data_IF_037010156477
#
_entry.id   IF_037010156477
#
_cell.length_a   1.000
_cell.length_b   1.000
_cell.length_c   1.000
_cell.angle_alpha   90.00
_cell.angle_beta   90.00
_cell.angle_gamma   90.00
#
_symmetry.space_group_name_H-M   'P 1'
#
loop_
_entity.id
_entity.type
_entity.pdbx_description
1 polymer ?
#
# COMPACT_ATOMS: atom_id res chain seq x y z
N UNK A 1 21.65 31.33 68.26
CA UNK A 1 21.37 31.33 66.92
C UNK A 1 21.34 30.57 66.12
N UNK A 2 20.54 30.10 65.60
CA UNK A 2 19.67 28.73 65.09
C UNK A 2 20.48 29.13 63.52
N UNK A 3 21.37 28.07 63.09
CA UNK A 3 21.21 27.78 61.47
C UNK A 3 19.95 27.32 60.86
N UNK A 4 19.44 27.87 60.45
CA UNK A 4 18.14 27.03 59.23
C UNK A 4 19.12 26.19 58.15
N UNK A 5 19.45 25.88 57.95
CA UNK A 5 19.16 24.70 56.80
C UNK A 5 18.27 24.50 55.92
N UNK A 6 18.54 25.09 54.50
CA UNK A 6 17.17 25.07 53.79
C UNK A 6 17.69 23.80 53.04
N UNK A 7 17.01 23.11 53.10
CA UNK A 7 17.25 21.73 52.09
C UNK A 7 16.90 22.26 50.56
N UNK A 8 16.83 22.61 49.52
CA UNK A 8 16.64 22.39 48.45
C UNK A 8 16.44 21.37 47.41
N UNK A 9 15.35 20.16 47.20
CA UNK A 9 15.38 19.54 46.56
C UNK A 9 14.96 19.90 45.29
N UNK A 10 16.25 19.70 44.73
CA UNK A 10 16.27 19.85 42.88
C UNK A 10 15.15 18.45 42.84
N UNK A 11 13.85 18.65 42.15
CA UNK A 11 13.29 17.05 41.53
C UNK A 11 13.72 17.49 39.94
N UNK A 12 14.20 16.26 39.77
CA UNK A 12 14.99 16.08 38.09
C UNK A 12 13.47 15.69 37.99
N UNK A 13 12.65 16.13 37.13
CA UNK A 13 12.11 15.64 35.99
C UNK A 13 12.71 15.53 35.11
N UNK A 14 13.25 14.08 35.12
CA UNK A 14 13.17 13.09 34.06
C UNK A 14 11.98 12.65 32.78
N UNK A 15 12.15 13.68 32.21
CA UNK A 15 11.60 13.84 30.93
C UNK A 15 12.27 12.64 30.19
N UNK A 16 11.61 10.89 30.54
CA UNK A 16 12.01 10.33 29.54
C UNK A 16 11.04 10.63 28.22
N UNK A 17 12.48 11.08 27.32
CA UNK A 17 11.67 11.25 25.61
C UNK A 17 11.58 9.72 25.55
N UNK A 18 10.59 8.81 25.28
CA UNK A 18 10.38 7.67 24.67
C UNK A 18 11.26 7.85 23.12
N UNK A 19 11.86 7.65 22.54
CA UNK A 19 12.44 7.41 21.40
C UNK A 19 11.21 6.87 20.59
N UNK A 20 11.36 7.93 19.60
CA UNK A 20 10.04 7.13 18.55
C UNK A 20 10.83 5.92 17.74
N UNK A 21 10.32 5.05 17.67
CA UNK A 21 10.82 3.84 17.50
C UNK A 21 11.12 3.78 16.19
N UNK A 22 12.31 3.12 15.80
CA UNK A 22 12.99 3.41 14.62
C UNK A 22 12.02 2.56 13.17
N UNK A 23 11.86 3.37 12.34
CA UNK A 23 11.11 2.90 11.31
C UNK A 23 11.74 1.78 10.90
N UNK A 24 11.76 1.11 10.06
CA UNK A 24 12.51 0.27 8.75
C UNK A 24 12.58 0.59 7.96
N UNK A 25 14.12 0.47 7.45
CA UNK A 25 14.47 0.98 5.84
C UNK A 25 13.02 0.64 4.85
N UNK A 26 13.04 1.67 3.77
CA UNK A 26 11.57 1.47 2.99
C UNK A 26 11.83 0.34 1.90
N UNK A 27 12.94 -0.66 1.78
CA UNK A 27 13.70 -1.72 1.02
C UNK A 27 13.17 -2.58 1.83
N UNK A 28 12.89 -2.89 3.11
CA UNK A 28 12.38 -3.99 4.23
C UNK A 28 10.86 -3.76 4.64
N UNK A 29 10.46 -2.56 4.11
CA UNK A 29 8.93 -2.77 4.81
C UNK A 29 8.02 -3.55 4.12
N UNK A 30 6.99 -3.67 5.14
CA UNK A 30 5.69 -4.34 4.36
C UNK A 30 4.58 -3.64 3.97
N UNK A 31 4.21 -3.27 3.71
CA UNK A 31 2.58 -3.18 3.42
C UNK A 31 1.57 -3.29 3.57
N UNK A 32 0.54 -2.95 4.51
CA UNK A 32 -0.70 -3.36 4.97
C UNK A 32 -1.69 -1.77 4.11
N UNK A 33 -2.90 -2.94 3.35
CA UNK A 33 -3.87 -1.66 2.29
C UNK A 33 -4.60 -2.32 3.26
N UNK A 34 -5.23 -0.98 3.98
CA UNK A 34 -6.50 -0.80 5.29
C UNK A 34 -7.67 -0.74 4.38
N UNK A 35 -8.91 -0.94 4.35
CA UNK A 35 -9.67 -0.23 3.70
C UNK A 35 -10.79 0.08 4.80
N UNK A 36 -10.86 1.29 5.39
CA UNK A 36 -11.01 1.58 6.75
C UNK A 36 -13.07 1.74 6.72
N UNK A 37 -13.46 1.64 5.61
CA UNK A 37 -14.99 1.57 5.42
C UNK A 37 -15.69 -0.29 6.19
N UNK A 38 -14.77 -1.03 5.93
CA UNK A 38 -14.55 -2.64 6.02
C UNK A 38 -14.04 -2.66 7.09
N UNK A 39 -13.36 -2.11 7.60
CA UNK A 39 -11.56 -2.62 8.66
C UNK A 39 -12.49 -2.96 10.27
N UNK A 40 -14.03 -2.41 10.70
CA UNK A 40 -14.66 -2.54 11.80
C UNK A 40 -15.93 -2.32 11.60
N UNK A 41 -16.98 -3.11 12.60
CA UNK A 41 -18.14 -2.80 12.51
C UNK A 41 -18.99 -1.46 12.34
N UNK A 42 -17.80 -0.36 13.16
CA UNK A 42 -18.14 0.94 12.83
C UNK A 42 -17.79 1.45 11.68
N UNK A 43 -16.74 1.38 10.89
CA UNK A 43 -16.01 1.50 9.62
C UNK A 43 -15.51 3.03 9.67
N UNK A 44 -15.21 3.37 10.49
CA UNK A 44 -14.47 4.71 11.43
C UNK A 44 -12.77 4.19 12.00
N UNK A 45 -12.55 5.93 11.78
CA UNK A 45 -11.07 5.97 12.60
C UNK A 45 -10.66 5.46 13.53
N UNK A 46 -11.55 6.14 14.46
CA UNK A 46 -11.91 5.56 15.69
C UNK A 46 -11.62 4.34 16.35
N UNK A 47 -12.33 3.64 15.33
CA UNK A 47 -12.79 1.88 15.80
C UNK A 47 -11.56 0.97 15.20
N UNK A 48 -10.74 1.60 14.43
CA UNK A 48 -9.72 1.10 13.46
C UNK A 48 -8.67 1.45 13.96
N UNK A 49 -8.24 2.65 14.92
CA UNK A 49 -7.12 3.12 15.96
C UNK A 49 -7.01 2.08 16.93
N UNK A 50 -8.36 1.32 17.77
CA UNK A 50 -8.22 0.31 18.54
C UNK A 50 -7.12 -1.22 17.91
N UNK A 51 -7.12 -0.90 16.53
CA UNK A 51 -6.79 -2.21 16.09
C UNK A 51 -5.27 -2.09 15.91
N UNK A 52 -4.96 -0.93 15.83
CA UNK A 52 -2.98 -0.68 15.37
C UNK A 52 -2.35 -1.14 16.21
N UNK A 53 -2.62 -1.54 17.61
CA UNK A 53 -1.75 -2.29 18.32
C UNK A 53 -1.21 -3.81 17.80
N UNK A 54 -1.96 -4.39 17.25
CA UNK A 54 -2.89 -5.78 16.05
C UNK A 54 -2.00 -5.41 15.45
N UNK A 55 -2.19 -4.65 14.11
CA UNK A 55 -1.03 -4.25 13.04
C UNK A 55 0.68 -4.49 13.64
N UNK A 56 0.63 -3.64 14.36
CA UNK A 56 2.36 -3.34 15.11
C UNK A 56 2.46 -5.27 15.59
N UNK A 57 1.53 -5.60 16.12
CA UNK A 57 2.24 -7.14 16.85
C UNK A 57 2.39 -7.93 15.40
N UNK A 58 1.86 -7.59 14.31
CA UNK A 58 2.15 -8.54 12.81
C UNK A 58 3.31 -8.18 12.07
N UNK A 59 3.35 -6.99 12.51
CA UNK A 59 4.54 -6.75 11.83
C UNK A 59 4.69 -5.48 10.94
N UNK A 60 3.50 -5.00 10.81
CA UNK A 60 3.74 -3.75 9.94
C UNK A 60 3.93 -2.64 9.54
N UNK A 61 5.07 -2.37 8.61
CA UNK A 61 5.67 -0.88 8.62
C UNK A 61 5.30 0.35 7.96
N UNK A 62 4.49 0.18 6.55
CA UNK A 62 3.29 1.26 6.23
C UNK A 62 1.92 0.74 6.10
N UNK A 63 1.16 1.39 6.43
CA UNK A 63 -0.26 1.17 6.36
C UNK A 63 -0.64 2.15 5.54
N UNK A 64 -0.83 1.58 4.34
CA UNK A 64 -1.88 2.44 3.08
C UNK A 64 -3.30 2.25 3.60
N UNK A 65 -3.70 3.62 3.67
CA UNK A 65 -5.35 3.79 4.04
C UNK A 65 -6.03 4.06 2.01
N UNK A 66 -7.06 2.84 1.94
CA UNK A 66 -7.56 3.38 0.91
C UNK A 66 -8.25 5.12 0.66
N UNK A 67 -8.99 5.60 -0.19
CA UNK A 67 -9.20 6.47 0.10
C UNK A 67 -10.11 7.05 1.19
N UNK A 68 -9.75 8.15 1.52
CA UNK A 68 -10.48 8.49 2.67
C UNK A 68 -11.74 10.05 2.82
N UNK A 69 -11.81 10.37 1.72
CA UNK A 69 -12.22 11.41 1.39
C UNK A 69 -13.39 11.35 0.97
N UNK A 70 -14.64 12.46 1.37
CA UNK A 70 -16.13 12.91 0.53
C UNK A 70 -16.35 12.01 -0.40
N UNK A 71 -16.97 11.08 -0.70
CA UNK A 71 -17.35 10.61 -2.01
C UNK A 71 -18.95 11.53 -2.91
N UNK A 72 -18.42 11.26 -3.90
CA UNK A 72 -19.28 12.39 -4.88
C UNK A 72 -20.88 11.73 -4.52
N UNK A 73 -21.93 12.45 -5.10
CA UNK A 73 -23.52 11.71 -4.37
C UNK A 73 -24.18 11.78 -6.26
N UNK A 74 -23.55 12.98 -7.15
CA UNK A 74 -23.74 12.34 -8.52
C UNK A 74 -23.47 11.37 -9.42
N UNK A 75 -24.35 10.32 -9.69
CA UNK A 75 -23.72 8.94 -10.44
C UNK A 75 -23.26 8.29 -9.51
N UNK A 76 -23.83 8.53 -7.94
CA UNK A 76 -23.44 7.51 -7.34
C UNK A 76 -23.74 6.08 -7.18
N UNK A 77 -22.69 4.77 -7.62
CA UNK A 77 -22.68 3.30 -7.30
C UNK A 77 -22.71 2.75 -5.58
N UNK A 78 -24.22 1.84 -5.79
CA UNK A 78 -24.52 1.31 -4.87
C UNK A 78 -24.87 2.39 -3.88
N UNK A 79 -25.19 2.04 -2.38
CA UNK A 79 -25.56 3.12 -1.31
C UNK A 79 -25.04 3.77 -0.42
N UNK A 80 -23.68 3.96 -0.77
CA UNK A 80 -22.10 4.47 -0.30
C UNK A 80 -20.74 4.80 -1.25
N UNK A 81 -21.21 4.37 -2.49
CA UNK A 81 -20.28 4.64 -3.89
C UNK A 81 -18.79 4.48 -3.67
N UNK A 82 -18.21 4.67 -5.03
CA UNK A 82 -17.06 4.35 -4.98
C UNK A 82 -16.01 5.23 -4.09
N UNK A 83 -14.76 5.02 -3.38
CA UNK A 83 -13.86 5.14 -2.63
C UNK A 83 -13.45 6.08 -3.52
N UNK A 84 -13.05 6.01 -4.59
CA UNK A 84 -12.77 6.85 -5.67
C UNK A 84 -13.28 7.56 -6.97
N UNK A 85 -14.71 7.86 -6.41
CA UNK A 85 -15.13 9.09 -6.49
C UNK A 85 -14.93 10.66 -5.98
N UNK A 86 -13.85 10.97 -5.91
CA UNK A 86 -13.43 12.11 -4.61
C UNK A 86 -14.32 13.13 -4.52
N UNK A 87 -14.75 13.72 -4.10
CA UNK A 87 -15.80 14.69 -3.81
C UNK A 87 -14.89 15.74 -3.31
N UNK A 88 -14.33 15.52 -2.22
CA UNK A 88 -13.12 16.92 -1.77
C UNK A 88 -11.66 16.38 -1.57
N UNK A 89 -10.73 17.06 -2.12
CA UNK A 89 -9.47 16.35 -1.43
C UNK A 89 -8.75 16.33 0.11
N UNK A 90 -9.80 17.51 0.40
CA UNK A 90 -8.92 18.16 1.48
C UNK A 90 -9.94 18.15 2.70
N UNK A 91 -10.46 17.16 2.70
CA UNK A 91 -12.13 16.86 3.65
C UNK A 91 -11.24 15.10 4.09
N UNK A 92 -12.34 14.71 5.44
CA UNK A 92 -11.91 13.40 6.12
C UNK A 92 -13.77 12.91 5.25
N UNK A 93 -13.70 11.56 4.80
CA UNK A 93 -15.37 11.40 4.67
C UNK A 93 -15.87 10.85 5.89
N UNK A 94 -17.33 11.78 5.85
CA UNK A 94 -18.19 11.98 7.22
C UNK A 94 -18.29 10.48 7.91
N UNK A 95 -18.14 9.57 6.75
CA UNK A 95 -18.58 7.96 7.34
C UNK A 95 -17.85 7.13 8.34
N UNK A 96 -16.13 8.23 7.65
CA UNK A 96 -15.07 7.83 8.82
C UNK A 96 -14.59 7.93 10.05
N UNK A 97 -15.07 9.77 9.96
CA UNK A 97 -15.44 10.41 11.14
C UNK A 97 -14.94 11.61 10.96
N UNK A 98 -14.10 12.63 11.91
CA UNK A 98 -13.49 13.98 11.92
C UNK A 98 -11.84 13.88 11.45
N UNK A 99 -11.57 15.26 10.88
CA UNK A 99 -10.54 15.35 11.21
C UNK A 99 -9.46 15.07 12.09
N UNK A 100 -10.41 15.24 13.23
CA UNK A 100 -9.49 14.80 14.70
C UNK A 100 -9.18 13.66 14.74
N UNK A 101 -10.31 13.24 14.55
CA UNK A 101 -10.28 11.37 14.41
C UNK A 101 -9.71 11.03 13.67
N UNK A 102 -9.44 11.39 12.45
CA UNK A 102 -7.94 11.27 11.73
C UNK A 102 -6.28 10.95 12.19
N UNK A 103 -6.41 12.94 12.62
CA UNK A 103 -5.24 13.05 13.18
C UNK A 103 -5.03 12.47 14.50
N UNK A 104 -5.88 12.09 15.40
CA UNK A 104 -5.29 10.81 16.50
C UNK A 104 -5.12 9.54 15.94
N UNK A 105 -6.07 8.90 15.22
CA UNK A 105 -4.99 7.81 14.37
C UNK A 105 -4.31 7.82 14.05
N UNK A 106 -3.62 8.96 13.08
CA UNK A 106 -2.04 9.06 12.92
C UNK A 106 -1.32 9.48 13.54
N UNK A 107 -1.45 10.14 14.56
CA UNK A 107 -0.38 10.04 15.86
C UNK A 107 -0.28 8.75 16.67
N UNK A 108 -1.31 7.84 16.47
CA UNK A 108 -1.39 6.49 17.48
C UNK A 108 -0.36 5.73 16.17
N UNK A 109 -0.69 5.68 15.50
CA UNK A 109 -0.11 4.61 14.14
C UNK A 109 1.57 4.91 14.25
N UNK A 110 1.83 6.24 14.78
CA UNK A 110 3.13 7.10 14.52
C UNK A 110 4.00 6.21 15.88
N UNK A 111 3.29 6.84 16.71
CA UNK A 111 3.99 6.29 18.13
C UNK A 111 3.89 4.49 18.39
N UNK A 112 3.20 3.62 17.42
CA UNK A 112 3.44 2.41 17.06
C UNK A 112 4.44 1.95 16.04
N UNK A 113 5.05 3.29 15.51
CA UNK A 113 6.22 2.93 14.50
C UNK A 113 5.63 2.78 13.45
N UNK A 114 4.64 2.44 13.04
CA UNK A 114 4.02 2.82 11.61
C UNK A 114 3.95 4.04 10.58
N UNK A 115 4.19 3.67 9.53
CA UNK A 115 3.91 4.88 8.52
C UNK A 115 2.70 4.72 8.45
N UNK A 116 2.26 5.73 7.47
CA UNK A 116 0.71 6.02 6.96
C UNK A 116 0.72 6.56 5.79
N UNK A 117 0.09 6.25 4.78
CA UNK A 117 0.01 6.49 3.56
C UNK A 117 -1.37 6.49 2.90
N UNK A 118 -1.96 7.49 2.13
CA UNK A 118 -3.22 7.81 1.31
C UNK A 118 -3.43 7.65 0.20
N UNK A 119 -4.33 7.16 -0.21
CA UNK A 119 -4.78 7.20 -1.56
C UNK A 119 -4.52 8.46 -2.29
N UNK A 120 -4.03 8.70 -3.02
CA UNK A 120 -4.17 10.22 -4.36
C UNK A 120 -4.62 9.67 -5.44
N UNK A 121 -6.32 9.91 -5.87
CA UNK A 121 -7.02 9.66 -6.73
C UNK A 121 -6.68 11.09 -7.51
N UNK A 122 -5.34 10.81 -8.30
CA UNK A 122 -5.31 11.99 -9.62
C UNK A 122 -5.69 12.26 -10.77
N UNK A 123 -6.11 11.47 -11.44
CA UNK A 123 -6.79 11.00 -12.36
C UNK A 123 -8.19 12.31 -12.99
N UNK A 124 -8.75 11.70 -12.01
CA UNK A 124 -10.41 12.41 -11.69
C UNK A 124 -10.69 12.39 -10.53
N UNK A 125 -12.24 13.12 -10.45
CA UNK A 125 -12.84 13.59 -9.36
C UNK A 125 -13.85 13.01 -9.22
N UNK A 126 -14.95 12.78 -8.06
CA UNK A 126 -16.69 12.88 -8.42
C UNK A 126 -17.00 14.32 -9.68
N UNK A 127 -18.35 14.01 -10.35
CA UNK A 127 -18.91 14.87 -11.04
C UNK A 127 -19.34 15.67 -10.19
N UNK A 128 -19.66 15.66 -9.03
CA UNK A 128 -20.19 16.92 -8.26
C UNK A 128 -19.16 17.19 -7.33
N UNK A 129 -17.56 17.03 -7.61
CA UNK A 129 -16.67 17.41 -6.58
C UNK A 129 -16.76 18.99 -6.49
N UNK A 130 -16.14 19.15 -5.32
CA UNK A 130 -16.05 20.98 -4.93
C UNK A 130 -15.08 21.78 -6.26
N UNK A 131 -14.40 21.10 -7.03
CA UNK A 131 -13.74 21.64 -7.77
C UNK A 131 -14.28 21.92 -9.36
N UNK A 132 -15.72 21.32 -9.25
CA UNK A 132 -16.69 21.27 -10.51
C UNK A 132 -17.49 22.72 -10.62
N UNK A 133 -17.28 23.23 -9.18
CA UNK A 133 -18.20 24.96 -9.29
C UNK A 133 -16.84 25.41 -8.66
N UNK A 134 -15.95 25.54 -7.76
CA UNK A 134 -14.70 26.37 -7.07
C UNK A 134 -13.72 26.82 -8.57
N UNK A 135 -13.65 25.85 -9.72
CA UNK A 135 -12.71 26.00 -10.39
C UNK A 135 -13.33 26.58 -11.46
N UNK A 136 -12.35 26.78 -12.65
CA UNK A 136 -12.59 26.82 -14.30
C UNK A 136 -12.99 25.28 -14.72
N UNK A 137 -14.24 25.42 -15.93
CA UNK A 137 -15.06 24.50 -16.65
C UNK A 137 -13.68 23.73 -17.54
N UNK A 138 -12.24 24.59 -17.77
CA UNK A 138 -11.23 23.96 -18.17
C UNK A 138 -10.17 22.75 -17.34
N UNK A 139 -10.47 22.83 -16.26
CA UNK A 139 -10.05 21.74 -15.29
C UNK A 139 -10.30 20.68 -15.20
N UNK A 140 -11.52 20.00 -15.91
CA UNK A 140 -12.22 19.09 -16.42
C UNK A 140 -11.80 18.73 -17.91
N UNK A 141 -11.64 17.41 -18.43
CA UNK A 141 -11.75 17.06 -20.05
C UNK A 141 -13.39 16.93 -20.38
N UNK A 142 -13.31 17.75 -21.35
CA UNK A 142 -15.42 17.52 -21.62
C UNK A 142 -15.29 16.89 -23.71
N UNK A 143 -16.06 16.23 -23.47
CA UNK A 143 -16.62 15.85 -24.86
C UNK A 143 -16.99 17.26 -25.73
N UNK A 144 -17.74 16.69 -26.95
CA UNK A 144 -17.91 18.16 -28.08
C UNK A 144 -19.72 18.43 -27.59
N UNK A 145 -20.33 17.79 -26.59
CA UNK A 145 -21.72 18.53 -25.85
C UNK A 145 -21.23 19.07 -25.07
N UNK A 146 -19.73 19.06 -24.31
CA UNK A 146 -19.39 20.55 -23.25
C UNK A 146 -20.06 19.28 -21.72
N UNK A 147 -20.04 18.20 -21.91
CA UNK A 147 -20.05 17.33 -20.63
C UNK A 147 -18.82 16.84 -20.36
N UNK A 148 -18.12 16.43 -19.19
CA UNK A 148 -17.41 15.85 -18.42
C UNK A 148 -17.30 14.56 -19.02
N UNK A 149 -15.83 14.20 -19.27
CA UNK A 149 -15.65 12.63 -19.52
C UNK A 149 -15.44 11.84 -18.14
N UNK A 150 -15.47 10.59 -18.75
CA UNK A 150 -14.78 9.44 -17.56
C UNK A 150 -14.57 8.19 -18.26
N UNK A 151 -13.21 7.80 -17.71
CA UNK A 151 -12.70 6.43 -18.28
C UNK A 151 -13.74 5.26 -17.57
N UNK A 152 -13.11 4.16 -18.91
CA UNK A 152 -14.17 3.17 -19.16
C UNK A 152 -15.36 3.09 -19.22
N UNK A 153 -16.08 2.51 -17.85
CA UNK A 153 -17.80 2.47 -17.24
C UNK A 153 -17.86 3.12 -15.74
N UNK A 154 -16.66 4.17 -15.43
CA UNK A 154 -16.72 4.76 -13.99
C UNK A 154 -17.93 6.42 -14.54
N UNK A 155 -19.01 5.98 -14.66
CA UNK A 155 -20.16 7.01 -14.44
C UNK A 155 -20.13 7.87 -13.67
N UNK A 156 -19.38 7.47 -12.08
CA UNK A 156 -19.43 8.25 -11.00
C UNK A 156 -18.49 9.21 -10.84
N UNK A 157 -17.82 9.10 -11.73
CA UNK A 157 -16.23 9.98 -11.99
C UNK A 157 -16.25 11.16 -12.73
N UNK A 158 -15.68 12.03 -13.04
CA UNK A 158 -15.12 13.12 -14.27
C UNK A 158 -13.37 13.20 -14.38
N UNK A 159 -13.11 13.22 -15.91
CA UNK A 159 -12.02 13.42 -15.82
C UNK A 159 -11.01 14.76 -15.29
N UNK A 160 -9.99 14.30 -15.00
CA UNK A 160 -9.28 15.84 -14.78
C UNK A 160 -8.12 15.85 -15.65
N UNK A 161 -8.22 17.43 -16.80
CA UNK A 161 -7.61 17.92 -17.70
C UNK A 161 -6.20 18.09 -17.48
N UNK A 162 -5.44 17.56 -17.59
CA UNK A 162 -3.56 17.70 -17.25
C UNK A 162 -3.09 18.90 -17.97
N UNK A 163 -3.67 18.95 -19.32
CA UNK A 163 -3.43 20.21 -20.34
C UNK A 163 -3.45 21.12 -19.52
N UNK A 164 -4.31 21.17 -18.68
CA UNK A 164 -4.60 22.85 -17.59
C UNK A 164 -3.09 22.95 -16.46
N UNK A 165 -2.31 23.66 -16.47
CA UNK A 165 -1.61 23.84 -15.43
C UNK A 165 -1.99 24.19 -13.71
N UNK A 166 -2.63 24.82 -14.09
CA UNK A 166 -3.32 24.85 -12.64
C UNK A 166 -4.23 23.78 -11.85
N UNK A 167 -4.48 23.04 -12.81
CA UNK A 167 -4.75 21.37 -12.44
C UNK A 167 -3.64 20.56 -11.28
N UNK A 168 -2.44 21.16 -12.07
CA UNK A 168 -1.11 20.18 -11.39
C UNK A 168 -0.79 21.21 -10.31
N UNK A 169 -1.45 22.37 -9.92
CA UNK A 169 -1.17 23.12 -8.67
C UNK A 169 -2.11 22.86 -7.62
N UNK A 170 -3.27 22.85 -7.85
CA UNK A 170 -4.51 22.03 -7.15
C UNK A 170 -4.14 20.94 -6.55
N UNK A 171 -3.98 20.14 -7.52
CA UNK A 171 -3.40 18.38 -6.82
C UNK A 171 -2.44 18.24 -6.08
N UNK A 172 -1.16 19.49 -6.70
CA UNK A 172 -0.33 19.63 -5.74
C UNK A 172 -0.17 19.74 -4.76
N UNK A 173 -1.15 21.29 -4.12
CA UNK A 173 -1.75 21.49 -3.10
C UNK A 173 -2.57 20.84 -2.18
N UNK A 174 -3.31 20.01 -2.65
CA UNK A 174 -4.12 18.85 -2.05
C UNK A 174 -3.21 17.72 -1.44
N UNK A 175 -1.62 17.48 -2.13
CA UNK A 175 -1.02 16.52 -1.39
C UNK A 175 -0.06 17.47 -0.55
N UNK A 176 0.34 18.36 -1.11
CA UNK A 176 0.90 19.08 0.56
C UNK A 176 0.11 19.51 1.45
N UNK A 177 -1.29 19.76 1.45
CA UNK A 177 -2.28 19.50 2.81
C UNK A 177 -2.37 18.62 3.56
N UNK A 178 -1.92 17.60 3.09
CA UNK A 178 -2.15 16.09 3.76
C UNK A 178 -0.03 15.86 4.40
N UNK A 179 0.71 16.28 3.45
CA UNK A 179 2.08 16.08 3.90
C UNK A 179 1.79 17.29 5.31
N UNK A 180 1.44 18.24 6.01
CA UNK A 180 1.64 19.17 6.29
C UNK A 180 0.79 18.53 7.65
N UNK A 181 -0.24 17.79 7.48
CA UNK A 181 -0.88 16.55 8.44
C UNK A 181 -0.29 15.90 8.63
N UNK A 182 0.66 15.17 8.31
CA UNK A 182 1.90 14.65 8.83
C UNK A 182 1.71 12.75 8.64
N UNK A 183 0.97 13.15 7.10
CA UNK A 183 1.44 11.34 6.80
C UNK A 183 2.61 11.13 5.87
N UNK A 184 3.24 10.14 5.65
CA UNK A 184 4.52 9.52 5.36
C UNK A 184 4.35 9.48 4.02
N UNK A 185 3.23 9.20 2.76
CA UNK A 185 3.53 9.67 1.79
C UNK A 185 2.10 9.26 0.81
N UNK A 186 2.09 8.69 -0.32
CA UNK A 186 1.12 8.49 -0.77
C UNK A 186 0.72 7.05 -1.88
N UNK A 187 -0.18 6.44 -2.01
CA UNK A 187 0.28 5.48 -3.05
C UNK A 187 -1.10 6.36 -4.15
N UNK A 188 -0.84 6.27 -5.08
CA UNK A 188 -1.18 6.97 -6.44
C UNK A 188 -1.68 6.38 -7.46
N UNK A 189 -3.53 6.23 -7.69
CA UNK A 189 -4.55 5.56 -8.44
C UNK A 189 -4.20 5.97 -9.53
N UNK A 190 -4.22 4.94 -10.47
CA UNK A 190 -3.92 5.00 -11.73
C UNK A 190 -2.36 5.86 -12.87
N UNK A 191 -1.90 5.93 -11.37
CA UNK A 191 -0.76 6.67 -11.93
C UNK A 191 0.19 7.17 -13.36
N UNK A 192 -0.17 5.70 -14.16
CA UNK A 192 -0.10 5.98 -15.58
C UNK A 192 -0.35 6.51 -16.63
N UNK A 193 -1.89 7.39 -16.16
CA UNK A 193 -3.08 8.08 -16.83
C UNK A 193 -2.69 9.40 -16.52
N UNK A 194 -1.95 9.69 -15.43
CA UNK A 194 -1.69 10.76 -15.22
C UNK A 194 -0.50 11.57 -15.90
N UNK A 195 -0.13 12.48 -16.62
CA UNK A 195 0.94 12.60 -17.01
C UNK A 195 2.71 12.96 -16.03
N UNK A 196 3.77 12.10 -16.45
CA UNK A 196 4.79 11.67 -15.85
C UNK A 196 5.32 13.00 -15.29
N UNK A 197 5.57 13.80 -16.10
CA UNK A 197 5.91 15.28 -15.76
C UNK A 197 4.86 16.03 -14.54
N UNK A 198 4.20 15.74 -14.58
CA UNK A 198 3.51 16.24 -13.18
C UNK A 198 3.92 15.72 -12.08
N UNK A 199 4.34 14.36 -12.01
CA UNK A 199 4.66 13.16 -10.84
C UNK A 199 6.46 13.87 -10.74
N UNK A 200 7.08 14.15 -12.10
CA UNK A 200 8.37 14.37 -11.80
C UNK A 200 8.51 15.67 -10.71
N UNK A 201 7.81 16.73 -11.37
CA UNK A 201 7.81 18.37 -10.30
C UNK A 201 7.19 18.40 -9.21
N UNK A 202 5.57 17.67 -8.57
CA UNK A 202 5.24 17.65 -7.68
C UNK A 202 5.84 16.55 -6.53
N UNK A 203 6.58 15.10 -6.79
CA UNK A 203 7.29 14.75 -6.18
C UNK A 203 8.51 15.31 -5.76
N UNK A 204 9.14 15.59 -6.55
CA UNK A 204 10.39 16.41 -6.72
C UNK A 204 10.34 18.07 -5.63
N UNK A 205 9.29 18.49 -5.96
CA UNK A 205 9.08 19.72 -4.63
C UNK A 205 8.65 19.57 -3.58
N UNK A 206 8.07 17.64 -3.43
CA UNK A 206 7.17 17.86 -1.96
C UNK A 206 8.45 17.04 -1.29
N UNK A 207 9.30 16.07 -2.00
CA UNK A 207 10.93 15.74 -1.25
C UNK A 207 11.41 16.83 -0.89
N UNK A 208 11.58 17.87 -1.42
CA UNK A 208 12.08 19.10 -0.69
C UNK A 208 12.01 19.59 0.58
N UNK A 209 10.76 19.19 0.80
CA UNK A 209 10.15 19.46 2.27
C UNK A 209 10.11 18.53 2.84
N UNK A 210 9.63 17.22 2.34
CA UNK A 210 9.43 15.75 2.99
C UNK A 210 10.53 15.06 2.37
N UNK A 211 11.73 14.80 3.08
CA UNK A 211 12.77 13.99 2.19
C UNK A 211 12.66 12.42 2.64
N UNK A 212 11.60 11.82 3.45
CA UNK A 212 11.37 11.28 3.52
C UNK A 212 10.21 10.03 3.15
N UNK A 213 9.45 11.16 2.55
CA UNK A 213 8.23 10.48 1.83
C UNK A 213 8.15 9.15 1.28
N UNK A 214 7.46 8.81 1.14
CA UNK A 214 7.11 7.15 0.22
C UNK A 214 6.21 7.23 -0.80
N UNK A 215 6.48 7.12 -2.24
CA UNK A 215 5.73 7.10 -3.12
C UNK A 215 5.43 5.79 -3.80
N UNK A 216 3.78 5.35 -3.77
CA UNK A 216 3.88 3.71 -4.61
C UNK A 216 2.50 4.52 -5.35
N UNK A 217 3.35 4.06 -6.95
CA UNK A 217 2.32 3.86 -8.10
C UNK A 217 1.75 2.72 -8.34
N UNK A 218 0.45 3.37 -8.46
CA UNK A 218 -0.14 1.87 -9.50
C UNK A 218 -0.20 2.33 -10.74
N UNK A 219 0.69 1.04 -11.19
CA UNK A 219 1.44 1.26 -12.75
C UNK A 219 2.42 0.07 -12.73
N UNK A 220 2.84 -0.18 -13.27
CA UNK A 220 4.22 -0.41 -13.89
C UNK A 220 5.11 -0.09 -14.85
N UNK A 221 4.95 0.59 -15.29
CA UNK A 221 6.07 1.67 -16.25
C UNK A 221 7.16 1.87 -15.58
N UNK A 222 8.78 1.67 -16.20
CA UNK A 222 10.06 1.73 -15.85
C UNK A 222 9.88 3.51 -15.53
N UNK A 223 9.39 4.15 -15.88
CA UNK A 223 9.36 5.41 -16.02
C UNK A 223 8.81 6.38 -14.67
N UNK A 224 8.15 5.47 -14.23
CA UNK A 224 7.41 5.99 -12.51
C UNK A 224 8.96 5.87 -11.58
N UNK A 225 9.66 5.46 -11.90
CA UNK A 225 10.82 5.07 -10.67
C UNK A 225 12.05 6.12 -11.31
N UNK A 226 12.19 5.66 -13.02
CA UNK A 226 13.22 6.64 -13.00
C UNK A 226 13.70 8.12 -13.31
N UNK A 227 12.03 8.71 -13.70
CA UNK A 227 11.80 10.03 -14.19
C UNK A 227 11.15 10.39 -12.92
N UNK A 228 10.36 9.99 -12.77
CA UNK A 228 9.23 10.37 -11.68
C UNK A 228 9.62 10.75 -9.84
N UNK A 229 10.30 9.41 -9.73
CA UNK A 229 11.08 9.24 -8.38
C UNK A 229 10.10 8.42 -7.60
N UNK A 230 8.52 7.94 -7.91
CA UNK A 230 8.02 6.88 -6.69
C UNK A 230 9.40 5.85 -6.56
N UNK A 231 9.05 5.21 -5.29
CA UNK A 231 9.52 4.29 -4.69
C UNK A 231 9.20 2.89 -5.25
N UNK A 232 8.05 3.07 -5.59
CA UNK A 232 7.24 1.41 -5.50
C UNK A 232 6.27 1.35 -6.69
N UNK A 233 6.39 0.70 -7.56
CA UNK A 233 4.86 0.53 -8.64
C UNK A 233 4.27 -1.49 -8.14
N UNK A 234 3.41 -1.67 -8.92
CA UNK A 234 2.69 -2.47 -8.77
C UNK A 234 3.43 -4.02 -9.19
N UNK A 235 3.25 -4.78 -9.34
CA UNK A 235 3.76 -6.27 -10.09
C UNK A 235 2.34 -6.73 -10.33
N UNK A 236 1.44 -6.35 -11.20
CA UNK A 236 0.40 -7.39 -11.82
C UNK A 236 0.72 -8.19 -12.68
N UNK A 237 1.64 -7.85 -13.35
CA UNK A 237 2.66 -9.29 -13.94
C UNK A 237 2.67 -10.16 -13.29
N UNK A 238 3.46 -10.02 -12.41
CA UNK A 238 3.79 -11.23 -11.27
C UNK A 238 1.83 -11.65 -10.30
N UNK A 239 1.55 -10.58 -10.09
CA UNK A 239 -0.03 -11.35 -9.63
C UNK A 239 -0.41 -12.48 -10.49
N UNK A 240 -0.89 -11.78 -11.66
CA UNK A 240 -1.48 -12.56 -12.86
C UNK A 240 -0.54 -13.57 -12.99
N UNK A 241 0.54 -14.32 -12.69
CA UNK A 241 1.66 -15.24 -12.81
C UNK A 241 0.90 -16.10 -12.32
N UNK A 242 1.26 -15.64 -10.33
CA UNK A 242 1.08 -16.04 -9.36
C UNK A 242 -0.35 -16.76 -9.11
N UNK A 243 -1.66 -16.49 -9.97
CA UNK A 243 -2.43 -16.90 -10.23
C UNK A 243 -2.32 -18.03 -11.56
N UNK A 244 -2.10 -17.96 -12.25
CA UNK A 244 -2.22 -18.65 -13.27
C UNK A 244 -1.06 -19.90 -12.96
N UNK A 245 0.14 -20.01 -12.43
CA UNK A 245 0.85 -20.82 -11.73
C UNK A 245 -0.30 -21.83 -10.65
N UNK A 246 -0.93 -21.20 -10.00
CA UNK A 246 -2.05 -21.61 -8.71
C UNK A 246 -2.71 -22.92 -9.37
N UNK A 247 -3.04 -22.20 -10.53
CA UNK A 247 -3.90 -23.12 -11.06
C UNK A 247 -3.48 -23.61 -12.61
N UNK A 248 -2.00 -24.27 -12.29
CA UNK A 248 -1.57 -24.97 -13.32
C UNK A 248 -1.51 -24.33 -14.95
N UNK A 249 -2.02 -23.29 -14.91
CA UNK A 249 -1.98 -22.65 -16.37
C UNK A 249 -0.37 -22.22 -16.75
N UNK A 250 0.25 -21.82 -15.48
CA UNK A 250 1.92 -21.77 -15.82
C UNK A 250 2.72 -22.47 -15.04
N UNK A 251 3.98 -22.24 -15.26
CA UNK A 251 4.88 -23.16 -14.44
C UNK A 251 6.68 -22.35 -14.14
N UNK A 252 7.31 -22.68 -13.78
CA UNK A 252 8.39 -22.27 -13.26
C UNK A 252 9.38 -21.43 -14.30
N UNK A 253 9.45 -22.36 -15.63
CA UNK A 253 10.16 -21.49 -16.56
C UNK A 253 9.53 -20.20 -17.09
N UNK A 254 8.19 -20.43 -16.82
CA UNK A 254 7.43 -18.65 -17.52
C UNK A 254 7.99 -18.05 -16.16
N UNK A 255 7.92 -18.18 -14.93
CA UNK A 255 8.24 -17.51 -13.70
C UNK A 255 9.53 -17.03 -13.54
N UNK A 256 10.27 -17.86 -14.08
CA UNK A 256 11.98 -17.19 -13.96
C UNK A 256 12.20 -16.46 -15.55
N UNK A 257 11.52 -16.67 -16.29
CA UNK A 257 11.48 -15.86 -17.33
C UNK A 257 10.99 -14.29 -17.10
N UNK A 258 9.30 -14.75 -16.58
CA UNK A 258 8.77 -13.10 -15.82
C UNK A 258 10.11 -12.29 -15.00
N UNK A 259 10.66 -13.22 -13.92
CA UNK A 259 11.81 -12.80 -13.06
C UNK A 259 13.03 -11.85 -13.80
N UNK A 260 13.47 -12.45 -14.80
CA UNK A 260 14.37 -11.77 -15.54
C UNK A 260 14.08 -11.08 -16.31
N UNK A 261 13.14 -10.75 -17.30
CA UNK A 261 12.15 -9.69 -17.86
C UNK A 261 12.30 -8.18 -17.01
N UNK A 262 11.16 -8.57 -15.53
CA UNK A 262 11.06 -7.38 -15.00
C UNK A 262 12.69 -7.15 -14.14
N UNK A 263 13.64 -7.54 -14.03
CA UNK A 263 14.97 -7.24 -13.74
C UNK A 263 15.51 -6.70 -14.97
N UNK A 264 15.40 -6.38 -15.81
CA UNK A 264 16.22 -6.22 -17.13
C UNK A 264 15.46 -4.85 -17.46
N UNK A 265 13.73 -5.15 -17.15
CA UNK A 265 12.70 -3.26 -17.26
C UNK A 265 13.21 -3.02 -16.53
N UNK A 266 12.99 -2.75 -15.15
CA UNK A 266 13.04 -1.99 -14.13
C UNK A 266 14.33 -1.74 -13.56
N UNK A 267 14.81 -0.12 -12.93
CA UNK A 267 15.80 0.16 -12.32
C UNK A 267 16.04 -0.44 -11.27
N UNK A 268 17.33 -1.06 -11.07
CA UNK A 268 17.92 -1.85 -10.13
C UNK A 268 17.33 -1.16 -8.63
N UNK A 269 17.35 -0.26 -8.12
CA UNK A 269 16.75 0.50 -6.94
C UNK A 269 14.94 0.43 -7.20
N UNK A 270 13.84 0.18 -7.84
CA UNK A 270 13.08 0.03 -8.00
C UNK A 270 12.21 -0.95 -7.10
N UNK A 271 11.22 -0.54 -6.07
CA UNK A 271 10.38 -1.44 -5.52
C UNK A 271 9.31 -2.01 -6.34
N UNK A 272 8.87 -3.52 -6.15
CA UNK A 272 7.76 -4.17 -7.08
C UNK A 272 6.71 -4.32 -5.20
N UNK A 273 5.41 -3.89 -5.62
CA UNK A 273 4.59 -4.12 -5.04
C UNK A 273 3.73 -5.47 -5.06
N UNK A 274 4.20 -6.56 -4.37
CA UNK A 274 3.72 -7.77 -4.54
C UNK A 274 2.63 -8.25 -4.02
N UNK A 275 1.52 -9.05 -4.19
CA UNK A 275 0.22 -9.04 -3.67
C UNK A 275 -0.47 -10.39 -4.13
N UNK A 276 -0.95 -10.85 -3.31
CA UNK A 276 -1.83 -12.32 -3.23
C UNK A 276 -3.28 -11.51 -3.52
N UNK A 277 -3.69 -10.58 -2.98
CA UNK A 277 -4.82 -9.69 -3.27
C UNK A 277 -4.88 -8.12 -2.85
N UNK A 278 -5.60 -7.87 -2.81
CA UNK A 278 -6.29 -6.10 -2.61
C UNK A 278 -7.54 -5.60 -3.12
N UNK A 279 -7.65 -4.60 -2.61
CA UNK A 279 -9.30 -3.87 -2.53
C UNK A 279 -9.98 -4.44 -4.03
N UNK A 280 -9.31 -4.68 -5.36
CA UNK A 280 -10.17 -4.81 -6.23
C UNK A 280 -10.09 -6.27 -7.10
N UNK A 281 -9.19 -7.04 -6.71
CA UNK A 281 -8.80 -8.09 -6.84
C UNK A 281 -9.80 -9.20 -6.03
N UNK A 282 -9.90 -8.48 -4.63
CA UNK A 282 -10.72 -9.13 -3.98
C UNK A 282 -12.37 -9.08 -4.30
N UNK A 283 -12.69 -7.49 -4.58
CA UNK A 283 -14.14 -7.42 -4.76
C UNK A 283 -14.25 -7.83 -6.31
N UNK A 284 -13.48 -7.94 -6.97
CA UNK A 284 -14.05 -7.65 -8.43
C UNK A 284 -13.63 -9.45 -9.19
N UNK A 285 -12.64 -10.03 -8.70
CA UNK A 285 -12.03 -11.44 -9.24
C UNK A 285 -11.92 -12.26 -8.09
N UNK A 286 -12.37 -12.32 -6.87
CA UNK A 286 -12.15 -13.03 -5.88
C UNK A 286 -11.16 -13.18 -4.92
N UNK A 287 -11.77 -13.76 -3.60
CA UNK A 287 -11.11 -13.53 -2.62
C UNK A 287 -9.58 -14.14 -3.06
N UNK A 288 -8.20 -14.55 -2.47
CA UNK A 288 -7.14 -15.14 -2.70
C UNK A 288 -7.18 -17.02 -3.07
N UNK A 289 -8.28 -17.57 -1.76
CA UNK A 289 -8.23 -18.67 -1.80
C UNK A 289 -9.90 -19.43 -3.06
N UNK A 290 -10.34 -18.60 -3.39
CA UNK A 290 -11.22 -18.42 -4.70
C UNK A 290 -10.08 -18.58 -6.00
N UNK A 291 -9.25 -18.16 -5.80
CA UNK A 291 -8.38 -17.67 -6.91
C UNK A 291 -7.08 -18.95 -7.24
N UNK A 292 -6.52 -18.89 -6.08
CA UNK A 292 -5.66 -19.98 -5.70
C UNK A 292 -5.83 -21.12 -5.32
N UNK A 293 -6.36 -21.21 -4.17
CA UNK A 293 -7.35 -22.42 -3.66
C UNK A 293 -6.15 -22.94 -2.74
N UNK A 294 -5.64 -24.10 -2.30
CA UNK A 294 -4.78 -24.70 -1.19
C UNK A 294 -3.09 -23.99 -1.58
N UNK A 295 -2.81 -23.13 -3.02
CA UNK A 295 -1.68 -22.55 -3.23
C UNK A 295 -1.39 -21.33 -2.25
N UNK A 296 -2.83 -20.51 -2.19
CA UNK A 296 -2.64 -18.90 -1.63
C UNK A 296 -1.29 -18.95 -0.86
N UNK A 297 -1.22 -19.34 0.63
CA UNK A 297 -0.17 -19.34 1.40
C UNK A 297 1.22 -19.33 0.53
N UNK A 298 1.46 -20.15 -0.29
CA UNK A 298 2.59 -20.69 -0.98
C UNK A 298 3.21 -19.26 -1.96
N UNK A 299 1.92 -18.70 -2.58
CA UNK A 299 2.11 -17.30 -3.46
C UNK A 299 1.91 -16.33 -2.32
N UNK A 300 1.51 -16.34 -1.12
CA UNK A 300 1.78 -15.59 -0.45
C UNK A 300 3.64 -15.22 -0.07
N UNK A 301 3.99 -16.46 0.45
CA UNK A 301 5.56 -16.77 0.44
C UNK A 301 7.14 -15.92 -0.45
N UNK A 302 5.62 -16.59 -2.14
CA UNK A 302 6.35 -16.27 -3.07
C UNK A 302 6.17 -14.13 -2.91
N UNK A 303 5.64 -13.41 -2.23
CA UNK A 303 5.62 -12.04 -2.87
C UNK A 303 6.70 -11.38 -1.65
N UNK A 304 7.02 -12.76 -0.77
CA UNK A 304 7.72 -11.99 0.90
C UNK A 304 9.28 -12.50 0.51
N UNK A 305 9.47 -13.48 -0.49
CA UNK A 305 10.83 -13.77 -0.68
C UNK A 305 11.13 -13.18 -2.12
N UNK A 306 10.95 -13.58 -3.17
CA UNK A 306 11.01 -12.90 -4.93
C UNK A 306 12.54 -11.95 -5.05
N UNK A 307 12.68 -11.22 -5.72
CA UNK A 307 13.78 -9.94 -6.21
C UNK A 307 13.16 -8.82 -6.10
N UNK A 308 13.37 -7.53 -5.41
CA UNK A 308 13.03 -7.11 -5.67
C UNK A 308 11.53 -6.12 -4.95
N UNK A 309 10.97 -7.56 -4.28
CA UNK A 309 9.31 -6.79 -3.94
C UNK A 309 9.28 -6.68 -2.68
N UNK A 310 8.34 -5.81 -2.43
CA UNK A 310 7.67 -5.45 -1.42
C UNK A 310 6.03 -5.80 -1.25
N UNK A 311 5.83 -6.73 -0.13
CA UNK A 311 4.90 -7.10 0.06
C UNK A 311 3.72 -6.55 0.15
N UNK A 312 2.83 -6.51 -0.08
CA UNK A 312 1.13 -5.78 0.65
C UNK A 312 0.34 -7.31 1.02
N UNK A 313 -0.14 -6.54 2.26
CA UNK A 313 -1.26 -7.88 3.04
C UNK A 313 -2.17 -6.82 2.69
N UNK A 314 -3.47 -6.93 2.11
CA UNK A 314 -4.99 -6.80 2.11
C UNK A 314 -5.45 -6.82 3.20
N UNK A 315 -6.56 -5.78 3.59
CA UNK A 315 -7.84 -6.03 4.90
C UNK A 315 -8.01 -7.19 5.06
N UNK A 316 -7.89 -8.32 6.23
CA UNK A 316 -8.19 -9.28 6.35
C UNK A 316 -7.78 -10.57 6.06
N UNK A 317 -6.51 -10.79 5.12
CA UNK A 317 -6.02 -11.83 4.70
C UNK A 317 -5.30 -12.16 5.85
N UNK A 318 -4.78 -11.96 6.54
CA UNK A 318 -3.80 -12.09 7.95
C UNK A 318 -4.54 -12.78 8.99
N UNK A 319 -6.30 -12.98 8.56
CA UNK A 319 -6.85 -13.68 9.69
C UNK A 319 -7.69 -14.52 8.38
N UNK A 320 -6.93 -15.04 7.49
CA UNK A 320 -7.70 -15.92 6.14
C UNK A 320 -9.10 -15.77 6.28
N UNK A 321 -9.56 -13.93 5.97
CA UNK A 321 -10.69 -13.74 5.53
C UNK A 321 -11.50 -13.72 4.44
N UNK A 322 -11.64 -15.37 4.07
CA UNK A 322 -12.45 -15.76 2.94
C UNK A 322 -13.79 -15.08 2.61
N UNK A 323 -14.05 -13.92 2.01
CA UNK A 323 -14.92 -12.64 1.69
C UNK A 323 -14.70 -12.16 1.09
N UNK A 324 -15.54 -11.60 -0.27
CA UNK A 324 -15.56 -10.29 -1.06
C UNK A 324 -16.20 -9.22 -0.95
N UNK A 325 -15.54 -8.61 0.15
CA UNK A 325 -16.38 -6.84 0.24
C UNK A 325 -16.89 -6.79 -0.82
N UNK A 326 -18.18 -5.86 -0.91
CA UNK A 326 -19.51 -5.68 -1.15
C UNK A 326 -18.40 -3.93 -1.66
N UNK A 327 -18.22 -3.57 -2.95
CA UNK A 327 -17.07 -2.59 -2.88
C UNK A 327 -17.98 -1.22 -2.58
N UNK A 328 -19.30 -1.15 -2.84
CA UNK A 328 -19.90 0.22 -2.58
C UNK A 328 -21.22 0.34 -1.90
N UNK A 329 -20.62 -1.03 -0.89
CA UNK A 329 -21.43 -0.78 0.62
C UNK A 329 -20.68 -1.30 1.51
N UNK A 330 -21.46 -1.18 2.66
CA UNK A 330 -20.84 -1.66 3.92
C UNK A 330 -20.80 -3.10 4.54
N UNK A 331 -19.91 -3.99 4.22
CA UNK A 331 -19.73 -5.17 4.21
C UNK A 331 -18.61 -5.33 5.24
N UNK A 332 -18.51 -4.89 6.70
CA UNK A 332 -17.17 -4.67 7.03
C UNK A 332 -16.98 -6.10 8.44
N UNK A 333 -15.67 -6.47 8.64
CA UNK A 333 -14.76 -7.22 9.69
C UNK A 333 -15.79 -7.57 10.39
N UNK A 334 -16.43 -8.62 11.23
CA UNK A 334 -17.45 -8.50 12.13
C UNK A 334 -16.51 -8.27 13.32
N UNK A 335 -15.36 -9.01 13.47
CA UNK A 335 -14.19 -9.10 14.45
C UNK A 335 -13.25 -9.69 14.09
N UNK A 336 -12.20 -9.11 14.73
CA UNK A 336 -10.41 -9.48 14.55
C UNK A 336 -10.26 -10.60 15.21
N UNK A 337 -9.94 -12.06 14.49
CA UNK A 337 -8.91 -12.73 15.31
C UNK A 337 -7.72 -13.13 14.81
N UNK A 338 -6.66 -13.52 16.10
CA UNK A 338 -5.54 -14.12 15.99
C UNK A 338 -5.57 -15.61 16.10
N UNK A 339 -5.57 -16.28 14.63
CA UNK A 339 -5.59 -17.34 14.29
C UNK A 339 -4.32 -17.59 13.69
N UNK A 340 -4.15 -18.83 13.16
CA UNK A 340 -2.80 -19.62 12.04
C UNK A 340 -1.98 -18.90 10.55
N UNK A 341 -3.05 -17.85 10.23
CA UNK A 341 -3.10 -16.84 9.15
C UNK A 341 -2.19 -15.91 10.03
N UNK A 342 -2.52 -15.14 11.26
CA UNK A 342 -2.22 -14.07 11.56
C UNK A 342 -0.64 -14.59 11.94
N UNK A 343 -0.70 -15.88 12.91
CA UNK A 343 1.07 -16.40 12.92
C UNK A 343 1.95 -16.31 11.44
N UNK A 344 0.91 -17.01 10.33
CA UNK A 344 1.86 -17.21 9.31
C UNK A 344 2.28 -16.02 8.92
N UNK A 345 1.43 -15.05 8.60
CA UNK A 345 2.08 -13.19 8.32
C UNK A 345 3.00 -12.92 8.82
N UNK A 346 2.82 -12.53 10.48
CA UNK A 346 3.81 -12.80 11.53
C UNK A 346 5.70 -12.90 11.33
N UNK A 347 4.84 -14.43 10.83
CA UNK A 347 6.48 -15.72 10.82
C UNK A 347 7.36 -14.86 9.75
N UNK A 348 6.14 -14.39 8.80
CA UNK A 348 6.87 -14.01 7.40
C UNK A 348 7.94 -12.86 7.23
N UNK A 349 6.79 -12.06 8.25
CA UNK A 349 7.14 -10.36 8.34
C UNK A 349 8.17 -10.62 8.74
N UNK A 350 8.44 -11.39 10.14
CA UNK A 350 9.68 -11.61 11.07
C UNK A 350 10.91 -12.17 9.84
N UNK A 351 10.69 -13.06 9.24
CA UNK A 351 11.73 -13.15 8.48
C UNK A 351 12.58 -12.60 7.68
N UNK A 352 11.43 -11.68 6.63
CA UNK A 352 11.41 -10.44 5.91
C UNK A 352 12.47 -9.89 6.98
N UNK A 353 11.56 -9.18 7.93
CA UNK A 353 12.70 -8.19 8.89
C UNK A 353 14.06 -8.46 9.46
N UNK A 354 14.46 -10.00 9.86
CA UNK A 354 15.44 -10.57 10.30
C UNK A 354 16.94 -10.45 9.39
N UNK A 355 16.71 -10.91 7.72
CA UNK A 355 17.39 -10.90 6.26
C UNK A 355 17.16 -9.64 5.99
N UNK A 356 17.97 -9.35 5.53
CA UNK A 356 18.02 -8.03 4.44
C UNK A 356 18.66 -8.86 3.44
N UNK A 357 18.77 -10.33 2.80
CA UNK A 357 18.94 -10.66 1.85
C UNK A 357 17.53 -10.61 1.07
N UNK A 358 16.06 -10.32 1.66
CA UNK A 358 15.24 -10.41 1.26
C UNK A 358 14.83 -8.81 0.81
N UNK A 359 15.93 -7.76 1.12
CA UNK A 359 15.30 -6.43 1.06
C UNK A 359 14.84 -6.10 -0.84
N UNK A 360 13.83 -4.93 -0.72
CA UNK A 360 13.68 -4.93 -2.36
C UNK A 360 14.55 -3.90 -3.02
N UNK A 361 14.55 -3.90 -4.51
CA UNK A 361 15.34 -3.16 -5.07
C UNK A 361 17.20 -3.20 -4.99
N UNK A 362 17.74 -2.88 -4.84
CA UNK A 362 18.95 -3.08 -5.32
C UNK A 362 19.85 -3.32 -3.57
N UNK A 363 19.61 -3.46 -2.83
CA UNK A 363 19.83 -3.92 -1.19
C UNK A 363 19.21 -4.91 -1.05
N UNK A 364 18.62 -5.70 -2.21
CA UNK A 364 18.42 -7.21 -1.52
C UNK A 364 19.78 -7.74 -2.08
N UNK A 365 19.72 -9.27 -1.74
CA UNK A 365 20.15 -10.24 -2.13
C UNK A 365 20.29 -10.96 -3.69
N UNK A 366 21.42 -10.93 -4.08
CA UNK A 366 21.07 -11.90 -5.04
C UNK A 366 20.39 -12.72 -5.36
N UNK A 367 19.70 -12.84 -6.53
CA UNK A 367 19.00 -14.09 -6.56
C UNK A 367 19.32 -15.07 -7.86
N UNK A 368 19.40 -16.21 -7.44
CA UNK A 368 19.87 -17.26 -8.07
C UNK A 368 19.20 -18.60 -8.02
N UNK A 369 19.18 -18.97 -8.79
CA UNK A 369 17.91 -20.58 -9.00
C UNK A 369 18.91 -21.68 -8.82
N UNK A 370 18.96 -22.33 -7.66
CA UNK A 370 19.89 -23.86 -7.06
C UNK A 370 19.28 -25.58 -8.15
N UNK A 371 18.38 -24.73 -8.09
CA UNK A 371 17.17 -26.27 -8.86
C UNK A 371 15.60 -26.17 -9.27
N UNK A 372 15.29 -26.86 -10.19
CA UNK A 372 14.14 -26.57 -10.96
C UNK A 372 13.84 -27.67 -11.04
N UNK A 373 13.85 -29.06 -10.36
CA UNK A 373 13.30 -30.31 -10.56
C UNK A 373 12.04 -30.87 -10.17
N UNK A 374 11.11 -31.73 -11.27
CA UNK A 374 9.94 -31.46 -11.18
C UNK A 374 9.14 -30.17 -10.79
N UNK A 375 8.56 -30.27 -10.04
CA UNK A 375 7.36 -28.76 -9.50
C UNK A 375 8.15 -28.15 -8.31
N UNK A 376 9.43 -28.61 -7.95
CA UNK A 376 10.10 -27.79 -6.85
C UNK A 376 11.02 -26.59 -7.78
N UNK A 377 11.24 -25.59 -7.01
CA UNK A 377 11.51 -24.37 -7.48
C UNK A 377 12.23 -23.95 -5.84
N UNK A 378 14.17 -24.41 -5.99
CA UNK A 378 14.75 -23.52 -4.86
C UNK A 378 15.73 -22.44 -5.72
N UNK A 379 15.53 -21.66 -4.67
CA UNK A 379 16.41 -20.41 -5.01
C UNK A 379 17.11 -19.55 -3.88
N UNK A 380 17.99 -18.72 -3.64
CA UNK A 380 18.76 -18.25 -2.66
C UNK A 380 18.60 -16.37 -2.99
N UNK A 381 18.32 -16.02 -2.05
CA UNK A 381 18.77 -14.43 -1.78
C UNK A 381 20.19 -14.17 -1.05
N UNK A 382 21.24 -13.98 -1.67
CA UNK A 382 22.30 -13.28 -0.98
C UNK A 382 23.37 -12.62 -1.27
N UNK A 383 23.56 -12.31 0.05
CA UNK A 383 24.26 -10.87 0.66
C UNK A 383 25.57 -11.77 1.39
N UNK A 384 26.76 -10.76 1.19
CA UNK A 384 27.64 -11.14 1.82
C UNK A 384 27.97 -12.03 3.77
N UNK A 385 26.98 -11.47 4.33
CA UNK A 385 26.65 -11.77 5.68
C UNK A 385 25.36 -12.12 5.95
N UNK A 386 24.54 -12.51 4.85
CA UNK A 386 22.89 -13.27 4.63
C UNK A 386 22.85 -13.93 3.64
N UNK A 387 22.18 -15.18 3.98
CA UNK A 387 21.74 -15.89 2.97
C UNK A 387 20.22 -16.74 3.13
N UNK A 388 19.30 -16.42 2.24
CA UNK A 388 18.03 -17.16 2.71
C UNK A 388 18.57 -17.89 1.15
N UNK A 389 17.79 -19.06 1.44
CA UNK A 389 17.30 -20.38 0.76
C UNK A 389 15.45 -20.73 0.84
N UNK A 390 15.04 -20.60 -0.45
CA UNK A 390 13.93 -21.26 -0.73
C UNK A 390 13.45 -22.26 -1.29
N UNK A 391 12.70 -23.35 -0.91
CA UNK A 391 11.97 -23.95 -1.41
C UNK A 391 10.98 -23.60 -1.51
N UNK A 392 10.46 -24.12 -2.46
CA UNK A 392 8.75 -24.03 -2.91
C UNK A 392 8.02 -25.01 -3.74
N UNK A 393 7.53 -25.81 -3.59
CA UNK A 393 6.59 -26.65 -4.46
C UNK A 393 5.49 -26.06 -5.25
N UNK A 394 5.57 -26.02 -6.54
CA UNK A 394 4.55 -25.33 -7.30
C UNK A 394 3.22 -26.09 -7.85
N UNK A 395 3.36 -27.57 -7.12
CA UNK A 395 2.11 -27.90 -7.44
C UNK A 395 1.42 -28.75 -6.35
N UNK A 396 0.50 -29.04 -5.83
CA UNK A 396 -0.23 -29.79 -4.88
C UNK A 396 0.72 -31.10 -4.59
N UNK A 397 0.74 -31.58 -3.70
CA UNK A 397 0.64 -30.62 -2.01
C UNK A 397 1.43 -29.65 -1.87
N UNK A 398 0.81 -28.14 -1.96
CA UNK A 398 1.49 -27.17 -2.17
C UNK A 398 2.71 -27.31 -0.72
N UNK A 399 3.60 -26.79 -0.74
CA UNK A 399 4.66 -26.58 0.29
C UNK A 399 5.95 -25.58 -0.15
N UNK A 400 6.35 -24.91 1.13
CA UNK A 400 7.70 -24.27 1.16
C UNK A 400 7.89 -24.71 2.72
N UNK A 401 9.59 -24.21 2.28
CA UNK A 401 10.86 -24.34 3.35
C UNK A 401 11.11 -22.96 2.86
N UNK A 402 11.92 -22.21 4.05
CA UNK A 402 13.16 -21.08 4.41
C UNK A 402 13.73 -21.21 5.34
N UNK A 403 15.01 -20.94 4.86
CA UNK A 403 16.26 -21.03 5.74
C UNK A 403 17.23 -20.07 5.41
N UNK A 404 17.75 -19.59 6.85
CA UNK A 404 18.40 -18.39 6.57
C UNK A 404 19.59 -18.89 7.32
N UNK A 405 20.80 -18.03 6.59
CA UNK A 405 22.23 -18.60 7.07
C UNK A 405 22.78 -17.08 7.42
#
# INVERSE_FOLDING_TARGET
MKKILIAIAAMLLVLSCAQKPAHQPLENCVVYEMNVRQYTPEGTFAAAQKELPRLQELGIDILWLMPIHPIGVEGRKGSLGSYYAIQNYTEINPEFGTMEDFEAFLAEAHRLGLRVVIDCVANHTSPDAVWTTERAPEWYERNEEGKTTFTADWSDTANLNYENKDVWAGMAGAMRFWMEKGIDGFRCDMACEVPLEFWQETIAALRADYPGMYMLAEGEEPKLHSLSGFNSSYAWELHHMLNAIARGEKNIPELLEYIAKDAERQPADAFRLMFTSNHDENSWAGTEFERMGDAAKLMAVLTFTLPSGQPLIYTGQEMGWNHRFAFFEKDPIPAWEKNEYFEFYKDLIKTRHENPALAAGDKGGKFEVVSTEDSTLVFTRTLPNNKVTVKAELKAPWSYEITAE
#
